data_IF_615182756663
#
_entry.id   IF_615182756663
#
_cell.length_a   1.000
_cell.length_b   1.000
_cell.length_c   1.000
_cell.angle_alpha   90.00
_cell.angle_beta   90.00
_cell.angle_gamma   90.00
#
_symmetry.space_group_name_H-M   'P 1'
#
loop_
_entity.id
_entity.type
_entity.pdbx_description
1 polymer ?
#
# COMPACT_ATOMS: atom_id res chain seq x y z
N UNK A 1 23.08 14.00 -7.71
CA UNK A 1 22.90 13.51 -6.50
C UNK A 1 22.22 13.53 -5.38
N UNK A 2 21.53 12.76 -4.62
CA UNK A 2 20.45 13.55 -3.53
C UNK A 2 21.31 13.60 -2.57
N UNK A 3 20.52 14.19 -1.21
CA UNK A 3 21.41 14.29 0.15
C UNK A 3 21.03 12.60 0.61
N UNK A 4 22.13 11.93 1.60
CA UNK A 4 22.15 10.85 2.29
C UNK A 4 21.60 10.96 3.56
N UNK A 5 20.39 10.68 3.84
CA UNK A 5 19.68 10.62 5.32
C UNK A 5 20.39 9.02 5.89
N UNK A 6 20.05 9.40 7.43
CA UNK A 6 20.08 8.19 8.64
C UNK A 6 19.03 8.52 9.40
N UNK A 7 17.98 7.74 9.25
CA UNK A 7 16.59 7.30 9.87
C UNK A 7 16.83 6.53 10.74
N UNK A 8 16.12 6.64 11.83
CA UNK A 8 15.36 5.63 12.85
C UNK A 8 13.86 5.46 12.55
N UNK A 9 13.57 4.00 12.58
CA UNK A 9 12.81 3.56 11.59
C UNK A 9 11.63 2.74 13.09
N UNK A 10 10.20 3.08 13.39
CA UNK A 10 9.70 2.31 14.74
C UNK A 10 8.57 1.54 13.33
N UNK A 11 8.77 0.04 13.27
CA UNK A 11 8.25 -0.49 12.29
C UNK A 11 6.98 -1.47 12.94
N UNK A 12 5.72 -1.35 12.32
CA UNK A 12 4.53 -2.44 13.35
C UNK A 12 5.28 -4.35 12.58
N UNK A 13 5.24 -5.10 13.63
CA UNK A 13 5.68 -6.23 13.20
C UNK A 13 4.72 -7.55 13.94
N UNK A 14 3.99 -8.16 13.10
CA UNK A 14 2.91 -9.32 13.53
C UNK A 14 3.45 -9.91 12.52
N UNK A 15 3.57 -11.89 12.97
CA UNK A 15 3.84 -12.72 12.57
C UNK A 15 2.39 -13.30 12.02
N UNK A 16 1.10 -13.29 12.25
CA UNK A 16 0.27 -13.32 11.61
C UNK A 16 -1.35 -12.79 12.23
N UNK A 17 -2.52 -13.20 11.81
CA UNK A 17 -3.36 -13.01 12.06
C UNK A 17 -3.72 -12.34 13.91
N UNK A 18 -3.18 -13.85 14.40
CA UNK A 18 -3.78 -14.04 16.11
C UNK A 18 -2.99 -13.22 16.89
N UNK A 19 -1.52 -13.19 16.22
CA UNK A 19 -0.51 -11.76 17.13
C UNK A 19 -1.25 -11.60 17.47
N UNK A 20 -0.58 -10.25 18.50
CA UNK A 20 -0.84 -8.98 19.00
C UNK A 20 -0.26 -7.95 18.54
N UNK A 21 0.66 -8.55 17.73
CA UNK A 21 2.03 -7.24 16.94
C UNK A 21 2.77 -6.51 17.76
N UNK A 22 3.72 -6.33 17.38
CA UNK A 22 4.78 -5.10 18.20
C UNK A 22 5.34 -4.51 17.41
N UNK A 23 5.44 -3.18 18.30
CA UNK A 23 6.84 -2.38 17.37
C UNK A 23 8.59 -3.03 17.64
N UNK A 24 8.86 -3.17 16.24
CA UNK A 24 10.47 -3.04 16.35
C UNK A 24 11.55 -1.86 16.06
N UNK A 25 12.35 -1.62 15.99
CA UNK A 25 13.43 -0.22 15.81
C UNK A 25 14.50 -0.97 15.13
N UNK A 26 14.98 -0.24 13.54
CA UNK A 26 15.50 -0.51 12.32
C UNK A 26 16.12 0.99 12.29
N UNK A 27 17.62 0.81 12.07
CA UNK A 27 18.16 1.97 11.18
C UNK A 27 18.42 1.60 9.30
N UNK A 28 17.45 2.82 9.29
CA UNK A 28 17.72 3.18 7.86
C UNK A 28 18.87 3.99 7.46
N UNK A 29 19.87 3.94 6.65
CA UNK A 29 21.37 3.95 7.24
C UNK A 29 21.62 4.60 5.43
N UNK A 30 22.26 5.33 5.08
CA UNK A 30 22.68 5.81 3.58
C UNK A 30 21.43 5.92 2.47
N UNK A 31 20.37 6.20 2.99
CA UNK A 31 19.27 6.84 1.92
C UNK A 31 19.47 7.87 1.33
N UNK A 32 18.81 7.77 0.39
CA UNK A 32 19.93 8.80 -1.14
C UNK A 32 17.93 9.56 -0.68
N UNK A 33 18.11 10.96 -0.98
CA UNK A 33 17.05 11.82 -1.02
C UNK A 33 15.84 11.74 -2.58
N UNK A 34 16.36 10.92 -3.25
CA UNK A 34 15.69 10.92 -4.32
C UNK A 34 14.96 9.36 -4.56
N UNK A 35 15.46 8.07 -3.44
CA UNK A 35 14.75 7.32 -3.81
C UNK A 35 12.85 7.21 -2.83
N UNK A 36 12.67 6.75 -3.63
CA UNK A 36 11.04 6.37 -2.61
C UNK A 36 10.93 5.56 -1.39
N UNK A 37 9.93 6.20 -0.42
CA UNK A 37 9.43 5.32 0.50
C UNK A 37 10.06 4.36 0.47
N UNK A 38 9.03 3.11 -0.34
CA UNK A 38 9.11 1.66 -0.85
C UNK A 38 10.58 1.22 -0.93
N UNK A 39 11.57 1.66 -1.93
CA UNK A 39 12.44 2.04 -1.78
C UNK A 39 13.74 1.44 -0.81
N UNK A 40 13.83 2.98 0.30
CA UNK A 40 14.18 2.82 1.28
C UNK A 40 13.45 1.25 2.16
N UNK A 41 12.58 0.59 2.03
CA UNK A 41 12.15 -0.42 3.13
C UNK A 41 13.06 -1.78 2.60
N UNK A 42 13.30 -1.82 1.20
CA UNK A 42 14.26 -2.73 0.46
C UNK A 42 15.16 -2.57 1.04
N UNK A 43 16.12 -1.65 1.03
CA UNK A 43 17.50 -1.46 1.24
C UNK A 43 17.27 -1.71 2.75
N UNK A 44 16.75 -1.29 3.62
CA UNK A 44 16.43 -2.24 4.65
C UNK A 44 16.49 -3.70 4.88
N UNK A 45 15.56 -4.08 4.08
CA UNK A 45 15.02 -5.32 4.26
C UNK A 45 16.06 -6.06 3.48
N UNK A 46 17.02 -5.76 2.51
CA UNK A 46 18.27 -5.98 2.42
C UNK A 46 19.37 -6.38 3.55
N UNK A 47 19.64 -4.90 4.40
CA UNK A 47 20.17 -5.67 5.45
C UNK A 47 20.10 -6.39 6.50
N UNK A 48 18.39 -6.61 6.72
CA UNK A 48 18.25 -7.68 7.41
C UNK A 48 18.31 -9.06 6.84
N UNK A 49 18.13 -9.12 5.73
CA UNK A 49 18.74 -10.37 4.97
C UNK A 49 19.45 -10.78 5.46
N UNK A 50 21.03 -10.15 4.88
CA UNK A 50 21.93 -9.84 5.07
C UNK A 50 22.71 -10.54 6.29
N UNK A 51 22.28 -9.94 7.26
CA UNK A 51 22.10 -9.98 8.98
C UNK A 51 21.35 -11.48 9.48
N UNK A 52 20.73 -12.29 8.22
CA UNK A 52 20.07 -13.20 8.48
C UNK A 52 18.76 -13.39 9.70
N UNK A 53 18.32 -11.89 9.45
CA UNK A 53 17.63 -11.52 9.93
C UNK A 53 16.25 -11.64 8.78
N UNK A 54 14.55 -12.16 9.55
CA UNK A 54 13.51 -11.73 8.55
C UNK A 54 13.07 -10.40 8.53
N UNK A 55 13.25 -10.33 7.00
CA UNK A 55 12.82 -9.25 6.18
C UNK A 55 11.52 -8.65 6.71
N UNK A 56 11.34 -7.18 6.83
CA UNK A 56 10.01 -6.72 6.85
C UNK A 56 8.86 -6.92 5.81
N UNK A 57 7.54 -7.58 6.18
CA UNK A 57 6.58 -7.79 4.87
C UNK A 57 6.46 -6.67 4.88
N UNK A 58 5.71 -6.14 3.09
CA UNK A 58 4.97 -5.52 2.48
C UNK A 58 4.29 -5.65 1.34
N UNK A 59 3.57 -5.17 0.84
CA UNK A 59 3.03 -5.26 -0.37
C UNK A 59 3.52 -4.18 -1.20
N UNK A 60 4.16 -4.43 -2.56
CA UNK A 60 3.91 -3.97 -3.47
C UNK A 60 3.41 -4.36 -4.47
N UNK A 61 3.19 -3.36 -6.04
CA UNK A 61 3.28 -3.83 -7.13
C UNK A 61 3.82 -3.09 -8.25
N UNK A 62 2.86 -2.16 -8.60
CA UNK A 62 3.17 -1.05 -9.79
C UNK A 62 4.23 -0.12 -9.60
N UNK A 63 4.24 -0.03 -8.62
CA UNK A 63 5.57 1.03 -7.71
C UNK A 63 5.60 2.23 -8.62
N UNK A 64 4.82 2.81 -9.49
CA UNK A 64 4.09 3.93 -9.91
C UNK A 64 2.78 4.84 -9.28
N UNK A 65 2.71 4.41 -8.03
CA UNK A 65 1.86 5.33 -7.86
C UNK A 65 0.48 4.57 -8.20
N UNK A 66 -0.04 3.92 -8.47
CA UNK A 66 -1.42 3.68 -9.26
C UNK A 66 -2.16 2.39 -9.08
N UNK A 67 -1.52 1.16 -8.62
CA UNK A 67 -2.16 0.21 -7.98
C UNK A 67 -2.85 0.26 -6.29
N UNK A 68 -2.10 0.74 -5.43
CA UNK A 68 -2.26 1.21 -3.72
C UNK A 68 -2.23 0.28 -3.20
N UNK A 69 -1.33 -0.74 -3.55
CA UNK A 69 -0.71 -2.26 -3.17
C UNK A 69 0.18 -2.00 -1.74
N UNK A 70 0.89 -0.83 -1.96
CA UNK A 70 1.55 -0.36 -0.73
C UNK A 70 1.25 0.40 0.34
N UNK A 71 -0.15 0.30 0.36
CA UNK A 71 -0.72 1.22 1.53
C UNK A 71 -0.44 0.81 2.66
N UNK A 72 0.22 2.10 3.36
CA UNK A 72 0.92 1.84 4.90
C UNK A 72 0.56 3.01 5.70
N UNK A 73 0.52 3.36 6.67
CA UNK A 73 0.58 4.36 7.55
C UNK A 73 2.01 4.96 8.24
N UNK A 74 2.59 5.77 7.84
CA UNK A 74 3.20 6.84 8.11
C UNK A 74 3.35 7.96 9.01
N UNK A 75 3.93 7.95 9.96
CA UNK A 75 3.40 8.68 11.40
C UNK A 75 2.67 8.90 11.88
N UNK A 76 1.64 8.08 11.65
CA UNK A 76 -0.14 8.40 11.65
C UNK A 76 -0.77 9.00 10.63
N UNK A 77 0.17 9.37 9.50
CA UNK A 77 -1.30 9.52 8.17
C UNK A 77 -0.98 8.52 7.32
N UNK A 78 -1.98 8.21 6.22
CA UNK A 78 -2.05 7.44 5.37
C UNK A 78 -1.15 7.56 4.54
N UNK A 79 -0.45 6.64 4.06
CA UNK A 79 0.71 7.21 2.91
C UNK A 79 1.52 7.99 3.02
N UNK A 80 1.16 8.53 3.91
CA UNK A 80 2.16 9.56 4.55
C UNK A 80 1.90 11.37 4.35
N UNK A 81 2.55 12.38 4.54
CA UNK A 81 2.43 13.62 4.91
C UNK A 81 2.12 14.21 3.15
N UNK A 82 2.16 13.54 1.95
CA UNK A 82 2.35 13.99 0.91
C UNK A 82 0.48 13.10 -0.10
N UNK A 83 -0.05 14.60 0.18
CA UNK A 83 -1.50 14.77 -0.64
C UNK A 83 -1.75 13.58 -1.90
N UNK A 84 -2.41 12.76 -1.92
CA UNK A 84 -3.04 12.07 -3.07
C UNK A 84 -1.76 11.21 -4.05
N UNK A 85 -0.76 10.76 -2.50
CA UNK A 85 0.25 9.21 -2.93
C UNK A 85 0.26 7.89 -2.25
N UNK A 86 1.12 7.90 -2.78
CA UNK A 86 1.45 6.05 -2.17
C UNK A 86 2.75 5.91 -1.46
N UNK A 87 3.12 4.79 -0.91
CA UNK A 87 4.39 4.72 -0.38
C UNK A 87 5.72 4.53 -1.51
N UNK A 88 5.01 4.19 -2.76
CA UNK A 88 6.09 3.70 -3.42
C UNK A 88 6.11 5.51 -4.61
N UNK A 89 5.47 6.44 -4.15
CA UNK A 89 5.69 7.51 -4.59
C UNK A 89 5.80 8.52 -3.59
N UNK A 90 6.24 8.62 -2.25
CA UNK A 90 6.53 9.28 -1.20
C UNK A 90 7.93 9.12 -1.33
N UNK A 91 8.56 10.41 -1.46
CA UNK A 91 10.30 10.15 -1.83
C UNK A 91 10.85 10.84 -0.74
N UNK A 92 11.91 10.41 -0.25
CA UNK A 92 12.84 10.69 1.05
C UNK A 92 13.24 11.79 1.35
N UNK A 93 13.05 12.70 0.46
CA UNK A 93 13.14 14.17 0.33
C UNK A 93 12.62 14.77 1.67
N UNK A 94 11.39 14.49 1.40
CA UNK A 94 10.53 14.27 2.10
C UNK A 94 10.72 14.75 4.03
N UNK A 95 11.74 13.53 4.32
CA UNK A 95 12.13 13.64 5.45
C UNK A 95 13.45 14.32 6.27
N UNK A 96 13.42 14.14 7.42
CA UNK A 96 14.44 15.31 7.50
C UNK A 96 15.93 14.00 7.88
N UNK A 97 17.19 14.07 7.97
CA UNK A 97 18.31 13.31 8.63
C UNK A 97 17.90 13.32 9.85
N UNK A 98 18.42 12.33 10.29
CA UNK A 98 18.46 11.97 12.10
C UNK A 98 16.46 11.87 12.30
N UNK A 99 15.54 12.02 11.43
CA UNK A 99 14.26 11.68 11.58
C UNK A 99 14.22 10.37 12.36
N UNK A 100 12.69 10.27 13.11
CA UNK A 100 12.38 9.02 13.51
C UNK A 100 11.27 8.80 13.00
N UNK A 101 10.66 7.88 12.30
CA UNK A 101 9.78 7.69 11.05
C UNK A 101 9.13 6.69 11.87
N UNK A 102 7.83 6.38 12.16
CA UNK A 102 6.51 5.26 12.85
C UNK A 102 5.96 4.66 11.65
N UNK A 103 5.86 3.29 11.31
CA UNK A 103 5.56 2.58 10.14
C UNK A 103 4.19 1.79 10.45
N UNK A 104 3.41 1.62 10.28
CA UNK A 104 2.12 0.87 10.70
C UNK A 104 1.35 0.32 9.43
N UNK A 105 1.12 -0.91 9.55
CA UNK A 105 -0.35 -1.53 8.36
C UNK A 105 -1.38 -0.50 8.31
N UNK A 106 -1.81 -0.37 7.12
CA UNK A 106 -2.93 0.37 6.84
C UNK A 106 -4.63 -0.64 7.08
N UNK A 107 -4.28 -1.07 8.80
CA UNK A 107 -5.45 -2.06 9.23
C UNK A 107 -6.53 -1.12 9.60
N UNK A 108 -7.75 -1.80 9.38
CA UNK A 108 -9.04 -1.63 9.87
C UNK A 108 -9.72 -2.55 10.14
N UNK A 109 -11.10 -2.67 10.55
CA UNK A 109 -11.82 -3.90 10.80
C UNK A 109 -12.13 -4.63 9.50
N UNK A 110 -12.24 -4.25 8.02
CA UNK A 110 -12.52 -4.94 6.85
C UNK A 110 -11.20 -5.13 6.49
N UNK A 111 -9.82 -4.86 7.13
CA UNK A 111 -8.81 -4.68 6.23
C UNK A 111 -8.00 -5.69 7.85
N UNK A 112 -8.43 -6.33 8.40
CA UNK A 112 -7.38 -6.82 9.45
C UNK A 112 -5.49 -7.17 8.72
N UNK A 113 -4.98 -7.11 10.21
CA UNK A 113 -3.55 -7.43 9.48
C UNK A 113 -3.75 -8.99 9.36
N UNK A 114 -2.49 -9.05 8.13
CA UNK A 114 -2.36 -10.52 8.11
C UNK A 114 -1.03 -10.65 8.03
N UNK A 115 0.39 -10.21 8.10
CA UNK A 115 1.52 -9.78 8.87
C UNK A 115 2.16 -8.89 8.19
N UNK A 116 3.17 -7.98 9.46
CA UNK A 116 3.64 -6.99 9.33
C UNK A 116 2.81 -5.93 8.72
N UNK A 117 3.28 -5.12 7.64
CA UNK A 117 2.57 -4.23 6.82
C UNK A 117 1.35 -5.05 6.23
N UNK A 118 1.23 -5.82 5.63
CA UNK A 118 0.29 -6.46 4.76
C UNK A 118 -1.02 -6.88 5.68
N UNK A 119 -1.92 -6.24 4.84
CA UNK A 119 -3.07 -6.51 5.31
C UNK A 119 -4.61 -7.24 4.36
N UNK A 120 -5.27 -7.72 5.28
CA UNK A 120 -6.24 -8.75 4.31
C UNK A 120 -7.01 -8.48 3.27
N UNK A 121 -6.92 -8.07 2.22
CA UNK A 121 -7.88 -7.54 1.38
C UNK A 121 -9.15 -8.41 0.59
N UNK A 122 -9.65 -9.37 1.43
CA UNK A 122 -10.77 -10.23 0.70
C UNK A 122 -12.10 -9.59 1.01
N UNK A 123 -11.93 -8.42 1.46
CA UNK A 123 -13.38 -7.28 1.51
C UNK A 123 -13.57 -7.12 0.10
N UNK A 124 -12.58 -6.50 -0.50
CA UNK A 124 -13.06 -6.36 -1.79
C UNK A 124 -13.20 -7.35 -2.60
N UNK A 125 -12.33 -8.21 -2.57
CA UNK A 125 -13.18 -10.01 -3.21
C UNK A 125 -14.99 -10.15 -3.40
N UNK A 126 -15.12 -9.83 -2.18
CA UNK A 126 -16.60 -10.08 -1.54
C UNK A 126 -17.63 -9.08 -2.26
N UNK A 127 -16.67 -7.67 -2.66
CA UNK A 127 -17.97 -6.46 -3.22
C UNK A 127 -17.78 -6.83 -5.11
N UNK A 128 -16.85 -7.41 -5.41
CA UNK A 128 -16.65 -7.70 -6.88
C UNK A 128 -17.76 -8.95 -6.93
N UNK A 129 -17.56 -9.91 -5.99
CA UNK A 129 -18.47 -10.65 -5.91
C UNK A 129 -20.08 -10.68 -6.06
N UNK A 130 -20.59 -9.29 -5.47
CA UNK A 130 -21.63 -9.12 -5.35
C UNK A 130 -21.95 -8.07 -6.17
N UNK A 131 -21.27 -7.92 -7.18
CA UNK A 131 -21.62 -6.95 -8.56
C UNK A 131 -20.57 -6.15 -8.77
N UNK A 132 -19.50 -5.96 -8.05
CA UNK A 132 -19.13 -4.75 -7.63
C UNK A 132 -17.74 -4.70 -9.08
N UNK A 133 -18.43 -4.68 -10.29
CA UNK A 133 -17.62 -4.52 -11.54
C UNK A 133 -18.29 -4.28 -12.80
N UNK A 134 -17.62 -4.16 -14.26
CA UNK A 134 -18.32 -4.17 -15.44
C UNK A 134 -17.52 -5.32 -16.08
N UNK A 135 -18.86 -6.04 -16.58
CA UNK A 135 -18.07 -6.83 -17.59
C UNK A 135 -18.84 -6.81 -18.74
N UNK A 136 -17.98 -6.63 -19.94
CA UNK A 136 -18.23 -6.77 -21.25
C UNK A 136 -18.29 -8.01 -21.58
N UNK A 137 -19.48 -8.79 -22.56
CA UNK A 137 -20.01 -10.07 -22.70
C UNK A 137 -19.67 -9.87 -24.29
N UNK A 138 -18.15 -9.81 -24.74
CA UNK A 138 -18.14 -9.83 -25.95
C UNK A 138 -18.07 -11.23 -26.72
N UNK A 139 -17.89 -12.57 -25.97
CA UNK A 139 -17.49 -13.64 -26.26
C UNK A 139 -15.68 -13.75 -26.88
N UNK A 140 -15.12 -12.72 -27.07
CA UNK A 140 -13.64 -12.15 -27.61
C UNK A 140 -13.23 -10.90 -27.03
N UNK A 141 -11.71 -10.80 -27.59
CA UNK A 141 -11.22 -9.80 -27.20
C UNK A 141 -11.59 -8.65 -28.56
N UNK A 142 -12.21 -7.76 -28.54
CA UNK A 142 -12.35 -6.93 -29.58
C UNK A 142 -11.60 -5.68 -29.08
N UNK A 143 -11.24 -5.32 -29.96
CA UNK A 143 -10.77 -3.44 -29.91
C UNK A 143 -10.99 -2.69 -28.81
N UNK A 144 -10.97 -1.81 -28.35
CA UNK A 144 -11.78 -0.46 -26.93
C UNK A 144 -12.47 0.24 -27.73
N UNK A 145 -13.87 0.18 -26.84
CA UNK A 145 -15.09 0.70 -27.64
C UNK A 145 -15.57 0.05 -28.97
N UNK A 146 -15.51 -1.10 -29.09
CA UNK A 146 -15.85 -1.84 -30.02
C UNK A 146 -17.32 -2.60 -30.01
N UNK A 147 -17.30 -2.60 -28.74
CA UNK A 147 -18.80 -2.96 -28.08
C UNK A 147 -19.33 -2.69 -26.90
N UNK A 148 -20.17 -1.82 -26.89
CA UNK A 148 -20.65 -0.77 -25.83
C UNK A 148 -20.93 -1.98 -24.57
N UNK A 149 -20.80 -1.31 -23.57
CA UNK A 149 -21.44 -1.82 -22.45
C UNK A 149 -22.85 -1.68 -21.87
N UNK A 150 -24.02 -2.52 -21.80
CA UNK A 150 -25.08 -2.13 -21.81
C UNK A 150 -25.49 -0.86 -20.29
N UNK A 151 -26.34 -0.39 -20.56
CA UNK A 151 -26.59 0.55 -19.32
C UNK A 151 -26.60 0.17 -17.88
N UNK A 152 -27.72 -0.64 -17.82
CA UNK A 152 -28.08 -1.87 -16.90
C UNK A 152 -26.51 -2.20 -15.98
N UNK A 153 -25.69 -2.21 -16.80
CA UNK A 153 -23.98 -3.15 -15.82
C UNK A 153 -23.25 -2.28 -15.65
N UNK A 154 -23.35 -1.10 -16.56
CA UNK A 154 -22.71 0.38 -16.09
C UNK A 154 -22.97 1.22 -14.04
N UNK A 155 -24.58 0.83 -14.72
CA UNK A 155 -25.27 1.73 -13.57
C UNK A 155 -25.12 0.70 -12.26
N UNK A 156 -25.66 -0.36 -12.14
CA UNK A 156 -25.19 -1.48 -11.07
C UNK A 156 -23.50 -1.26 -10.61
N UNK A 157 -22.63 -1.62 -11.30
CA UNK A 157 -21.38 -1.10 -10.71
C UNK A 157 -21.32 0.36 -10.48
N UNK A 158 -21.44 1.02 -11.17
CA UNK A 158 -21.68 2.66 -10.21
C UNK A 158 -22.83 2.76 -8.85
N UNK A 159 -23.77 2.11 -8.54
CA UNK A 159 -24.48 2.06 -7.46
C UNK A 159 -23.25 1.19 -6.80
N UNK A 160 -22.83 0.10 -7.20
CA UNK A 160 -21.79 -0.24 -6.10
C UNK A 160 -20.99 0.15 -5.57
N UNK A 161 -20.45 1.65 -6.40
CA UNK A 161 -18.65 2.22 -5.98
C UNK A 161 -19.47 3.76 -5.30
N UNK A 162 -20.63 4.02 -5.23
CA UNK A 162 -21.14 4.78 -4.93
C UNK A 162 -21.68 4.53 -3.49
N UNK A 163 -22.16 3.43 -3.05
CA UNK A 163 -22.57 3.11 -1.64
C UNK A 163 -21.62 2.51 -0.83
N UNK A 164 -20.53 1.35 -1.85
CA UNK A 164 -19.54 1.05 -0.82
C UNK A 164 -17.92 1.37 -1.02
N UNK A 165 -17.81 2.68 -1.75
CA UNK A 165 -16.65 3.51 -1.48
C UNK A 165 -16.52 4.71 -0.34
N UNK A 166 -16.00 4.64 0.29
CA UNK A 166 -15.77 5.81 1.40
C UNK A 166 -15.32 7.05 0.96
N UNK A 167 -16.14 7.23 -0.36
CA UNK A 167 -15.78 9.08 -1.04
C UNK A 167 -15.99 9.95 -0.13
N UNK A 168 -15.42 10.67 0.17
CA UNK A 168 -15.55 11.61 1.27
C UNK A 168 -16.28 12.82 0.51
N UNK A 169 -17.44 13.39 0.98
CA UNK A 169 -18.17 14.42 0.11
C UNK A 169 -17.55 15.75 1.02
#
# INVERSE_FOLDING_TARGET
>A
MGKILNLKLKVWRQDNAEDSGRFEEYDANGIDTDMSFLEMLDVVNEGLIEGGKEPIAFDSDCREGICGSCSMVINGVAHGGQKGTTACQLHMRHFNDGAAITIEPWRATAFPVHRDLIVNRTAFDRIQQAGGFISVRTGSVPDANATPVPKNDSDLAMDCLLYTSPSPR
#
